data_IF_647875831198
#
_entry.id   IF_647875831198
#
_cell.length_a   1.000
_cell.length_b   1.000
_cell.length_c   1.000
_cell.angle_alpha   90.00
_cell.angle_beta   90.00
_cell.angle_gamma   90.00
#
_symmetry.space_group_name_H-M   'P 1'
#
loop_
_entity.id
_entity.type
_entity.pdbx_description
1 polymer ?
#
# COMPACT_ATOMS: atom_id res chain seq x y z
N UNK A 1 61.49 111.79 34.14
CA UNK A 1 61.06 110.33 33.90
C UNK A 1 60.94 109.54 34.82
N UNK A 2 60.32 110.21 35.93
CA UNK A 2 59.95 109.46 36.85
C UNK A 2 58.30 108.88 37.20
N UNK A 3 57.36 109.77 36.89
CA UNK A 3 56.63 109.63 36.89
C UNK A 3 55.48 108.66 35.90
N UNK A 4 56.29 108.35 34.70
CA UNK A 4 56.01 107.53 33.78
C UNK A 4 56.48 106.08 34.37
N UNK A 5 57.11 105.66 35.68
CA UNK A 5 57.60 104.83 35.84
C UNK A 5 56.71 104.17 37.29
N UNK A 6 55.97 105.38 37.68
CA UNK A 6 54.32 105.05 39.02
C UNK A 6 53.59 104.18 38.17
N UNK A 7 53.02 105.15 37.18
CA UNK A 7 52.14 104.76 36.24
C UNK A 7 51.83 103.52 35.88
N UNK A 8 53.16 102.76 35.09
CA UNK A 8 53.24 101.47 34.91
C UNK A 8 53.27 100.09 35.85
N UNK A 9 54.17 101.06 37.17
CA UNK A 9 54.21 100.36 38.28
C UNK A 9 52.33 99.64 38.82
N UNK A 10 51.76 100.70 38.69
CA UNK A 10 50.11 100.57 39.30
C UNK A 10 49.38 99.69 38.77
N UNK A 11 49.49 100.01 37.05
CA UNK A 11 49.15 99.29 35.79
C UNK A 11 49.43 97.40 35.82
N UNK A 12 50.43 97.42 36.10
CA UNK A 12 51.42 96.11 36.10
C UNK A 12 50.89 95.61 37.73
N UNK A 13 50.86 96.44 38.90
CA UNK A 13 50.28 95.28 39.52
C UNK A 13 48.50 94.92 39.82
N UNK A 14 47.68 95.92 39.31
CA UNK A 14 46.26 95.90 39.17
C UNK A 14 46.13 94.28 38.04
N UNK A 15 47.05 94.67 36.96
CA UNK A 15 46.51 93.39 35.97
C UNK A 15 47.41 92.32 36.34
N UNK A 16 48.33 92.22 37.29
CA UNK A 16 49.34 91.04 38.10
C UNK A 16 48.32 90.53 39.39
N UNK A 17 47.64 91.74 39.87
CA UNK A 17 46.55 91.13 40.77
C UNK A 17 44.72 90.58 40.35
N UNK A 18 44.74 91.14 39.14
CA UNK A 18 43.67 90.58 38.68
C UNK A 18 44.03 88.89 37.80
N UNK A 19 45.05 89.16 37.52
CA UNK A 19 45.62 87.65 36.44
C UNK A 19 45.83 86.74 37.65
N UNK A 20 46.29 86.87 39.03
CA UNK A 20 46.49 86.16 40.07
C UNK A 20 44.84 85.49 40.54
N UNK A 21 43.77 85.97 40.96
CA UNK A 21 42.93 86.10 41.14
C UNK A 21 41.90 85.35 39.93
N UNK A 22 42.11 85.18 38.86
CA UNK A 22 41.35 84.75 37.69
C UNK A 22 42.10 83.24 37.57
N UNK A 23 43.13 83.11 38.07
CA UNK A 23 44.53 81.57 37.80
C UNK A 23 43.64 80.77 38.91
N UNK A 24 43.59 81.66 40.60
CA UNK A 24 42.74 80.76 41.53
C UNK A 24 41.65 80.54 41.51
N UNK A 25 40.85 81.37 40.61
CA UNK A 25 39.47 80.97 40.10
C UNK A 25 39.43 80.03 39.37
N UNK A 26 40.40 79.81 38.43
CA UNK A 26 40.23 78.70 37.38
C UNK A 26 40.96 77.51 37.86
N UNK A 27 41.86 77.77 38.84
CA UNK A 27 42.21 76.41 39.49
C UNK A 27 41.31 75.75 40.07
N UNK A 28 40.18 76.68 41.10
CA UNK A 28 39.57 76.39 41.63
C UNK A 28 38.26 75.65 40.98
N UNK A 29 38.13 75.78 39.47
CA UNK A 29 37.03 75.12 38.83
C UNK A 29 37.68 73.54 38.45
N UNK A 30 39.15 73.90 37.95
CA UNK A 30 39.39 72.19 37.86
C UNK A 30 39.30 71.39 39.31
N UNK A 31 39.69 72.06 40.35
CA UNK A 31 39.68 71.11 41.41
C UNK A 31 37.83 70.80 41.62
N UNK A 32 37.37 71.98 41.55
CA UNK A 32 35.20 71.49 41.44
C UNK A 32 34.80 70.41 40.58
N UNK A 33 35.57 70.35 39.51
CA UNK A 33 35.51 69.47 38.26
C UNK A 33 36.12 67.82 38.79
N UNK A 34 36.99 67.96 38.78
CA UNK A 34 37.58 66.60 39.55
C UNK A 34 36.92 66.34 40.72
N UNK A 35 36.46 66.90 41.77
CA UNK A 35 35.98 66.77 43.34
C UNK A 35 34.09 66.13 42.60
N UNK A 36 33.60 66.57 41.33
CA UNK A 36 32.88 66.27 40.79
C UNK A 36 32.40 64.71 40.53
N UNK A 37 33.66 64.34 39.28
CA UNK A 37 33.91 63.14 39.03
C UNK A 37 34.11 62.23 39.55
N UNK A 38 34.66 62.75 41.10
CA UNK A 38 35.12 61.62 42.45
C UNK A 38 33.46 61.18 43.03
N UNK A 39 33.19 62.25 43.01
CA UNK A 39 31.64 62.07 43.55
C UNK A 39 30.67 61.22 43.14
N UNK A 40 30.57 61.52 41.62
CA UNK A 40 29.92 60.85 40.75
C UNK A 40 30.81 59.37 40.58
N UNK A 41 31.65 59.18 40.73
CA UNK A 41 31.98 57.41 40.67
C UNK A 41 32.48 56.41 41.72
N UNK A 42 32.20 57.98 42.86
CA UNK A 42 31.43 57.16 44.22
C UNK A 42 29.98 57.24 44.59
N UNK A 43 29.09 58.08 43.63
CA UNK A 43 27.64 57.44 43.23
C UNK A 43 27.41 55.92 42.95
N UNK A 44 28.15 55.97 41.88
CA UNK A 44 28.09 55.03 40.70
C UNK A 44 28.59 53.43 41.62
N UNK A 45 29.77 53.52 42.15
CA UNK A 45 29.80 52.43 43.45
C UNK A 45 29.08 52.03 44.39
N UNK A 46 28.30 53.24 44.62
CA UNK A 46 27.25 53.23 46.00
C UNK A 46 25.85 52.28 45.33
N UNK A 47 26.03 52.84 43.95
CA UNK A 47 24.39 52.04 43.31
C UNK A 47 24.84 50.50 42.67
N UNK A 48 26.33 50.43 42.52
CA UNK A 48 26.32 48.87 42.04
C UNK A 48 26.54 48.17 43.43
N UNK A 49 27.07 48.94 44.66
CA UNK A 49 26.99 48.06 45.32
C UNK A 49 25.66 47.95 46.10
N UNK A 50 24.48 48.78 45.90
CA UNK A 50 22.87 48.79 46.33
C UNK A 50 22.61 47.74 45.62
N UNK A 51 22.44 47.49 44.07
CA UNK A 51 22.06 46.34 43.29
C UNK A 51 22.75 45.20 43.96
N UNK A 52 24.21 44.70 44.26
CA UNK A 52 24.78 43.65 44.21
C UNK A 52 23.93 43.00 45.90
N UNK A 53 23.70 44.49 46.85
CA UNK A 53 23.24 44.27 48.25
C UNK A 53 21.56 43.68 47.51
N UNK A 54 20.86 44.28 47.03
CA UNK A 54 19.46 43.72 46.90
C UNK A 54 19.60 42.23 46.09
N UNK A 55 20.46 42.20 45.09
CA UNK A 55 20.37 40.89 44.24
C UNK A 55 20.86 39.46 45.52
N UNK A 56 21.78 39.74 46.43
CA UNK A 56 22.57 38.81 47.53
C UNK A 56 21.36 38.47 48.09
N UNK A 57 20.24 39.00 48.39
CA UNK A 57 19.31 37.77 49.03
C UNK A 57 18.34 36.70 48.36
N UNK A 58 18.39 36.85 46.72
CA UNK A 58 17.76 36.57 46.03
C UNK A 58 19.03 35.41 45.85
N UNK A 59 20.36 35.47 45.45
CA UNK A 59 21.77 35.12 45.28
C UNK A 59 21.42 33.69 46.55
N UNK A 60 21.85 34.23 47.56
CA UNK A 60 21.81 33.12 48.42
C UNK A 60 20.48 32.26 49.33
N UNK A 61 19.82 32.51 48.57
CA UNK A 61 18.27 31.66 48.61
C UNK A 61 18.70 30.57 47.37
N UNK A 62 18.44 31.35 46.30
CA UNK A 62 19.16 30.51 45.16
C UNK A 62 20.33 29.26 45.13
N UNK A 63 21.27 29.79 46.09
CA UNK A 63 22.66 28.89 46.46
C UNK A 63 21.95 27.78 47.35
N UNK A 64 21.23 27.88 48.18
CA UNK A 64 20.84 27.46 49.14
C UNK A 64 20.31 25.84 48.50
N UNK A 65 19.02 26.32 47.75
CA UNK A 65 18.35 25.70 47.12
C UNK A 65 19.35 24.92 46.49
N UNK A 66 19.95 25.47 45.32
CA UNK A 66 20.87 24.41 44.54
C UNK A 66 21.44 23.47 45.10
N UNK A 67 22.28 23.98 46.54
CA UNK A 67 23.18 22.85 47.49
C UNK A 67 22.51 21.50 48.02
N UNK A 68 21.30 21.62 48.20
CA UNK A 68 19.97 20.85 48.45
C UNK A 68 19.56 19.88 47.38
N UNK A 69 19.69 20.54 46.33
CA UNK A 69 19.22 19.65 44.96
C UNK A 69 20.27 18.73 44.55
N UNK A 70 21.58 19.64 44.52
CA UNK A 70 22.91 19.09 43.93
C UNK A 70 23.20 18.01 44.56
N UNK A 71 22.60 17.83 45.82
CA UNK A 71 22.92 16.61 46.75
C UNK A 71 21.69 15.47 46.35
N UNK A 72 20.67 15.61 45.41
CA UNK A 72 19.98 15.18 44.79
C UNK A 72 20.59 14.69 43.37
N UNK A 73 21.12 15.63 43.05
CA UNK A 73 21.21 15.15 41.54
C UNK A 73 22.59 14.55 41.50
N UNK A 74 23.92 14.56 42.34
CA UNK A 74 24.26 13.56 42.87
C UNK A 74 24.40 12.29 43.30
N UNK A 75 22.85 12.13 43.82
CA UNK A 75 22.26 11.11 44.19
C UNK A 75 21.28 10.02 43.12
N UNK A 76 21.04 10.40 41.69
CA UNK A 76 20.27 10.41 41.20
C UNK A 76 21.52 10.25 39.63
N UNK A 77 22.37 10.76 39.30
CA UNK A 77 23.51 10.60 38.51
C UNK A 77 24.18 10.23 39.17
N UNK A 78 24.56 8.86 37.44
CA UNK A 78 26.31 8.37 38.10
C UNK A 78 27.28 8.20 37.93
N UNK A 79 28.38 8.60 38.96
CA UNK A 79 29.76 8.69 39.04
C UNK A 79 30.23 7.47 38.02
N UNK A 80 31.48 8.06 37.80
CA UNK A 80 32.53 7.32 36.59
C UNK A 80 33.06 5.96 37.57
N UNK A 81 32.84 5.64 38.58
CA UNK A 81 32.77 4.17 39.16
C UNK A 81 31.41 3.32 38.54
N UNK A 82 30.66 3.99 38.73
CA UNK A 82 29.09 3.63 38.13
C UNK A 82 28.88 3.05 37.21
N UNK A 83 29.28 3.51 36.27
CA UNK A 83 29.49 3.36 34.45
C UNK A 83 30.06 1.92 34.52
N UNK A 84 30.94 1.51 35.44
CA UNK A 84 31.39 0.56 35.68
C UNK A 84 30.16 -1.16 35.91
N UNK A 85 29.59 -0.03 37.10
CA UNK A 85 28.23 -0.92 37.39
C UNK A 85 26.91 -1.53 36.51
N UNK A 86 26.87 -0.35 35.83
CA UNK A 86 25.86 0.00 34.69
C UNK A 86 26.06 -1.86 34.13
N UNK A 87 27.05 -2.20 33.34
CA UNK A 87 26.92 -3.23 32.91
C UNK A 87 26.45 -4.51 33.39
N UNK A 88 26.91 -4.64 34.95
CA UNK A 88 25.87 -5.54 35.79
C UNK A 88 24.27 -5.04 36.14
N UNK A 89 24.01 -3.90 35.95
CA UNK A 89 22.62 -3.77 35.87
C UNK A 89 22.00 -4.29 34.63
N UNK A 90 22.34 -3.94 33.60
CA UNK A 90 21.63 -4.24 32.07
C UNK A 90 21.97 -5.45 32.55
N UNK A 91 22.72 -6.56 33.48
CA UNK A 91 22.53 -8.11 33.15
C UNK A 91 21.62 -9.04 34.10
N UNK A 92 21.19 -7.59 35.14
CA UNK A 92 20.21 -8.08 36.15
C UNK A 92 18.76 -7.91 35.39
N UNK A 93 18.59 -6.88 34.77
CA UNK A 93 17.67 -6.16 33.75
C UNK A 93 17.60 -7.65 32.87
N UNK A 94 18.67 -7.83 31.95
CA UNK A 94 18.19 -9.24 31.04
C UNK A 94 17.74 -10.48 32.04
N UNK A 95 17.84 -10.60 32.97
CA UNK A 95 17.68 -11.73 33.99
C UNK A 95 16.16 -11.75 34.34
N UNK A 96 15.70 -10.95 34.84
CA UNK A 96 14.37 -10.53 35.13
C UNK A 96 13.51 -10.14 34.07
N UNK A 97 14.25 -9.60 32.64
CA UNK A 97 13.15 -9.28 31.85
C UNK A 97 13.06 -9.94 30.83
N UNK A 98 13.90 -11.24 30.50
CA UNK A 98 13.68 -12.65 30.07
C UNK A 98 14.47 -11.85 28.37
N UNK A 99 15.10 -10.92 28.56
CA UNK A 99 15.86 -10.56 27.09
C UNK A 99 16.87 -10.94 27.18
N UNK A 100 17.20 -11.22 26.08
CA UNK A 100 18.77 -11.73 25.42
C UNK A 100 19.78 -10.47 24.96
N UNK A 101 21.29 -9.71 25.29
CA UNK A 101 21.72 -8.94 25.02
C UNK A 101 22.53 -9.29 24.43
N UNK A 102 22.83 -9.02 22.87
CA UNK A 102 23.81 -9.59 22.12
C UNK A 102 24.62 -8.62 21.76
N UNK A 103 25.06 -7.59 21.98
CA UNK A 103 25.96 -7.05 21.88
C UNK A 103 25.68 -5.07 22.46
N UNK A 104 26.72 -4.68 23.21
CA UNK A 104 26.58 -3.63 24.14
C UNK A 104 27.97 -2.76 23.57
N UNK A 105 27.69 -1.42 23.23
CA UNK A 105 28.77 -0.93 22.68
C UNK A 105 28.72 0.51 23.31
N UNK A 106 29.75 1.18 23.99
CA UNK A 106 29.57 2.72 24.41
C UNK A 106 29.95 3.39 23.38
N UNK A 107 29.15 4.26 22.82
CA UNK A 107 29.69 5.33 21.71
C UNK A 107 30.33 5.90 22.21
N UNK A 108 31.41 6.36 21.40
CA UNK A 108 32.46 7.77 21.87
C UNK A 108 31.29 8.86 21.45
N UNK A 109 31.78 9.77 22.56
CA UNK A 109 31.00 11.31 22.00
C UNK A 109 31.91 11.27 20.75
N UNK A 110 31.16 11.56 19.40
CA UNK A 110 31.79 12.34 18.27
C UNK A 110 31.99 13.78 18.74
N UNK A 111 34.03 14.35 19.24
CA UNK A 111 34.01 15.49 19.69
C UNK A 111 34.04 16.30 18.57
N UNK A 112 32.76 16.24 17.27
CA UNK A 112 32.54 17.18 16.39
C UNK A 112 32.87 18.60 16.50
N UNK A 113 33.96 19.45 16.82
CA UNK A 113 34.34 20.45 16.89
C UNK A 113 33.40 21.95 17.35
N UNK A 114 32.74 21.71 18.11
CA UNK A 114 31.52 22.24 18.25
C UNK A 114 31.24 22.35 19.80
N UNK A 115 31.80 21.63 21.36
CA UNK A 115 31.35 21.75 22.10
C UNK A 115 32.88 22.30 23.10
N UNK A 116 33.37 23.42 22.29
CA UNK A 116 34.46 24.39 22.83
C UNK A 116 33.97 25.40 23.67
N UNK A 117 32.19 25.68 23.36
CA UNK A 117 32.02 27.33 23.53
C UNK A 117 30.75 26.74 24.63
N UNK A 118 30.66 25.91 25.51
CA UNK A 118 29.26 25.52 26.57
C UNK A 118 30.18 24.54 26.94
N UNK A 119 31.21 24.88 27.92
CA UNK A 119 31.65 24.12 29.07
C UNK A 119 30.75 23.43 30.26
N UNK A 120 29.72 22.55 30.27
CA UNK A 120 28.72 22.25 31.23
C UNK A 120 28.88 21.27 32.03
N UNK A 121 28.96 21.12 33.32
CA UNK A 121 29.14 20.23 34.53
C UNK A 121 28.67 18.65 34.05
N UNK A 122 28.09 18.67 33.09
CA UNK A 122 27.71 17.46 32.69
C UNK A 122 28.17 16.58 31.84
N UNK A 123 28.70 15.20 31.51
CA UNK A 123 29.17 14.76 30.51
C UNK A 123 28.54 13.75 29.79
N UNK A 124 27.97 13.61 28.87
CA UNK A 124 26.62 12.23 28.45
C UNK A 124 27.58 11.34 27.60
N UNK A 125 27.05 10.19 28.90
CA UNK A 125 27.46 8.62 28.43
C UNK A 125 26.06 7.80 27.47
N UNK A 126 26.61 7.53 26.73
CA UNK A 126 25.29 6.68 25.44
C UNK A 126 26.27 5.42 25.09
N UNK A 127 25.55 4.11 25.23
CA UNK A 127 25.56 3.05 24.98
C UNK A 127 24.64 2.39 24.04
N UNK A 128 25.40 1.99 23.50
CA UNK A 128 24.66 1.00 22.02
C UNK A 128 24.13 -0.19 22.49
N UNK A 129 23.09 -0.66 22.60
CA UNK A 129 22.65 -2.37 23.04
C UNK A 129 21.96 -2.87 21.65
N UNK A 130 22.12 -3.72 21.11
CA UNK A 130 21.46 -4.63 20.55
C UNK A 130 21.02 -5.84 21.26
N UNK A 131 19.96 -5.82 21.03
CA UNK A 131 19.16 -7.06 22.25
C UNK A 131 17.99 -7.96 20.87
N UNK A 132 17.52 -9.29 21.68
CA UNK A 132 17.06 -10.02 20.77
C UNK A 132 16.25 -10.21 21.83
N UNK A 133 14.68 -10.38 21.68
CA UNK A 133 13.15 -10.41 22.18
C UNK A 133 12.17 -10.11 21.85
N UNK A 134 11.05 -10.91 22.76
CA UNK A 134 9.77 -10.41 22.20
C UNK A 134 9.43 -8.91 22.65
N UNK A 135 8.14 -8.98 21.82
CA UNK A 135 7.35 -7.61 22.03
C UNK A 135 7.21 -7.06 23.82
N UNK A 136 6.58 -7.88 24.72
CA UNK A 136 6.99 -8.06 26.05
C UNK A 136 7.75 -7.93 27.45
N UNK A 137 8.85 -8.90 26.82
CA UNK A 137 10.11 -9.06 27.36
C UNK A 137 11.14 -7.41 27.38
N UNK A 138 10.61 -6.98 26.18
CA UNK A 138 11.71 -5.69 25.87
C UNK A 138 10.16 -4.83 26.16
N UNK A 139 9.20 -4.91 26.66
CA UNK A 139 8.91 -3.38 27.04
C UNK A 139 8.89 -3.57 29.31
N UNK A 140 9.09 -4.93 29.00
CA UNK A 140 9.71 -4.95 30.63
C UNK A 140 11.13 -4.36 30.71
N UNK A 141 11.92 -4.26 29.54
CA UNK A 141 13.24 -4.16 29.94
C UNK A 141 13.29 -3.00 29.77
N UNK A 142 12.75 -2.21 28.68
CA UNK A 142 12.40 -0.60 29.01
C UNK A 142 11.85 0.26 30.29
N UNK A 143 10.69 -0.24 30.72
CA UNK A 143 10.14 -0.14 31.92
C UNK A 143 11.42 -0.44 33.56
N UNK A 144 12.20 -1.26 33.03
CA UNK A 144 13.04 -1.21 33.90
C UNK A 144 14.20 -0.48 34.26
N UNK A 145 14.72 -0.08 32.61
CA UNK A 145 15.54 0.79 32.68
C UNK A 145 14.87 2.26 33.02
N UNK A 146 13.96 2.38 32.60
CA UNK A 146 13.21 3.83 32.75
C UNK A 146 13.14 4.01 34.36
N UNK A 147 12.73 3.19 35.14
CA UNK A 147 12.19 3.51 36.25
C UNK A 147 13.41 3.00 37.38
N UNK A 148 14.59 2.52 37.15
CA UNK A 148 15.78 2.59 37.48
C UNK A 148 15.56 3.80 38.39
N UNK A 149 16.71 3.86 39.87
CA UNK A 149 17.09 4.79 40.65
C UNK A 149 17.98 6.20 40.46
N UNK A 150 18.54 5.38 39.37
CA UNK A 150 19.21 6.52 38.51
C UNK A 150 18.79 6.93 37.28
N UNK A 151 18.95 8.17 36.43
CA UNK A 151 18.71 8.80 35.77
C UNK A 151 19.23 7.70 34.74
N UNK A 152 18.42 6.88 33.52
CA UNK A 152 18.56 6.70 32.10
C UNK A 152 17.75 6.96 31.43
N UNK A 153 17.78 6.94 30.33
CA UNK A 153 16.91 7.37 29.19
C UNK A 153 16.90 6.47 28.06
N UNK A 154 15.88 6.23 27.26
CA UNK A 154 16.18 5.46 25.69
C UNK A 154 15.59 6.88 24.95
N UNK A 155 16.73 7.69 24.20
CA UNK A 155 16.34 8.37 23.44
C UNK A 155 15.55 7.79 22.21
N UNK A 156 16.19 6.57 21.55
CA UNK A 156 15.56 6.21 20.35
C UNK A 156 15.88 4.76 20.48
N UNK A 157 15.35 4.18 19.52
CA UNK A 157 15.26 2.54 19.40
C UNK A 157 15.00 2.03 17.37
N UNK A 158 15.49 0.82 17.29
CA UNK A 158 15.25 0.11 15.44
C UNK A 158 15.13 -1.03 16.38
N UNK A 159 13.94 -1.12 15.34
CA UNK A 159 13.31 -3.06 15.71
C UNK A 159 12.96 -3.22 14.44
N UNK A 160 13.65 -4.62 13.99
CA UNK A 160 13.78 -5.25 13.16
C UNK A 160 12.61 -6.59 13.81
N UNK A 161 11.61 -6.67 12.75
CA UNK A 161 10.46 -8.33 13.35
C UNK A 161 11.66 -9.12 12.93
N UNK A 162 10.83 -10.21 13.77
CA UNK A 162 11.56 -11.78 13.55
C UNK A 162 10.72 -12.58 12.81
N UNK A 163 11.75 -13.06 11.53
CA UNK A 163 11.02 -13.96 10.93
C UNK A 163 10.24 -15.21 11.66
N UNK A 164 8.91 -15.33 10.84
CA UNK A 164 8.26 -16.22 11.36
C UNK A 164 8.41 -17.93 11.57
N UNK A 165 9.58 -18.08 10.90
CA UNK A 165 9.84 -20.01 10.77
C UNK A 165 10.77 -19.95 11.58
N UNK A 166 11.42 -19.29 12.60
CA UNK A 166 12.08 -19.35 13.67
C UNK A 166 10.99 -19.84 14.93
N UNK A 167 9.91 -19.58 14.85
CA UNK A 167 8.37 -19.65 15.77
C UNK A 167 7.85 -21.56 15.37
N UNK A 168 7.92 -21.69 14.24
CA UNK A 168 7.52 -23.14 13.87
C UNK A 168 8.20 -24.38 14.22
N UNK A 169 9.71 -24.21 14.67
CA UNK A 169 10.59 -25.55 15.37
C UNK A 169 10.41 -25.25 16.70
N UNK A 170 9.60 -24.31 18.01
CA UNK A 170 9.69 -24.62 18.87
C UNK A 170 9.05 -23.59 19.69
N UNK A 171 8.39 -23.75 21.11
CA UNK A 171 7.89 -23.22 21.88
C UNK A 171 8.10 -21.70 22.08
N UNK A 172 8.99 -21.50 21.90
CA UNK A 172 10.33 -20.05 21.89
C UNK A 172 9.17 -18.80 21.39
N UNK A 173 9.74 -17.79 22.19
CA UNK A 173 8.87 -16.46 21.81
C UNK A 173 9.41 -15.73 20.49
N UNK A 174 9.10 -14.86 20.16
CA UNK A 174 9.20 -14.22 18.65
C UNK A 174 10.55 -13.30 18.81
N UNK A 175 12.06 -14.00 18.38
CA UNK A 175 12.69 -12.86 19.17
C UNK A 175 13.09 -11.48 17.93
N UNK A 176 12.45 -10.48 18.75
CA UNK A 176 12.72 -9.66 17.61
C UNK A 176 14.14 -8.63 17.88
N UNK A 177 14.56 -8.67 16.66
CA UNK A 177 16.05 -7.65 16.98
C UNK A 177 15.96 -6.21 17.31
N UNK A 178 16.75 -5.44 18.47
CA UNK A 178 16.11 -4.39 18.50
C UNK A 178 17.34 -3.88 19.17
N UNK A 179 17.82 -2.28 18.21
CA UNK A 179 19.19 -1.75 18.56
C UNK A 179 18.28 -0.68 19.38
N UNK A 180 18.86 -0.67 20.56
CA UNK A 180 18.67 0.82 21.07
C UNK A 180 19.78 1.60 21.95
N UNK A 181 19.74 2.98 22.04
CA UNK A 181 20.52 3.59 22.95
C UNK A 181 20.11 3.77 24.11
N UNK A 182 20.98 3.80 25.21
CA UNK A 182 21.01 3.69 26.49
C UNK A 182 21.45 4.93 26.85
N UNK A 183 21.26 6.62 27.14
CA UNK A 183 21.99 7.26 27.33
C UNK A 183 21.52 7.60 29.02
N UNK A 184 23.18 8.06 29.79
CA UNK A 184 23.17 8.39 30.87
C UNK A 184 24.56 9.82 30.89
N UNK A 185 23.81 10.78 32.10
CA UNK A 185 24.51 12.02 32.39
C UNK A 185 25.66 11.46 33.34
N UNK A 186 26.77 12.05 33.38
CA UNK A 186 28.00 11.72 34.34
C UNK A 186 27.74 13.25 34.84
N UNK A 187 27.92 13.07 36.16
CA UNK A 187 28.37 14.88 36.96
C UNK A 187 29.62 15.35 37.07
N UNK A 188 30.04 15.92 36.58
CA UNK A 188 31.74 16.00 36.39
C UNK A 188 31.89 18.03 36.79
N UNK A 189 31.76 18.26 37.39
CA UNK A 189 31.83 19.74 38.02
C UNK A 189 33.37 20.29 37.79
N UNK A 190 33.01 21.16 36.86
CA UNK A 190 34.49 22.04 36.37
C UNK A 190 34.70 22.85 37.37
N UNK A 191 35.70 22.58 38.56
CA UNK A 191 36.42 23.59 39.71
C UNK A 191 35.55 22.78 40.78
N UNK A 192 36.64 22.65 41.85
CA UNK A 192 36.36 22.62 43.35
C UNK A 192 36.28 23.98 43.81
N UNK A 193 35.49 24.71 43.84
CA UNK A 193 35.42 25.81 44.43
C UNK A 193 35.09 25.85 45.67
N UNK A 194 35.84 26.36 46.96
CA UNK A 194 35.73 25.82 47.98
C UNK A 194 34.24 26.27 48.47
N UNK A 195 33.40 25.84 49.54
CA UNK A 195 31.99 25.85 49.13
C UNK A 195 31.89 27.34 50.27
N UNK A 196 31.37 28.54 49.41
CA UNK A 196 31.26 29.93 50.35
C UNK A 196 30.45 29.40 51.18
N UNK A 197 30.60 30.33 52.88
CA UNK A 197 29.88 30.16 54.20
C UNK A 197 28.67 31.06 53.91
N UNK A 198 27.55 30.25 54.30
CA UNK A 198 26.39 31.19 54.60
C UNK A 198 26.07 31.49 55.60
N UNK A 199 25.97 32.70 56.79
CA UNK A 199 25.17 32.90 57.45
C UNK A 199 24.08 32.36 58.13
N UNK A 200 23.96 31.59 59.13
CA UNK A 200 22.51 31.15 59.46
C UNK A 200 21.66 30.22 58.43
N UNK A 201 22.94 29.31 57.87
CA UNK A 201 22.41 28.58 57.00
C UNK A 201 21.24 27.54 57.66
N UNK A 202 21.09 26.74 58.37
CA UNK A 202 20.27 26.15 58.95
C UNK A 202 18.48 26.65 58.89
N UNK A 203 18.65 27.93 59.72
CA UNK A 203 17.38 28.43 60.35
C UNK A 203 17.30 28.99 58.48
N UNK A 204 17.63 29.34 57.45
CA UNK A 204 17.14 29.97 56.10
C UNK A 204 17.06 28.72 55.46
N UNK A 205 17.46 27.45 55.55
CA UNK A 205 17.29 25.86 55.14
C UNK A 205 15.60 25.43 55.45
N UNK A 206 15.44 25.89 56.85
CA UNK A 206 14.03 25.63 57.62
C UNK A 206 13.63 26.38 57.00
N UNK A 207 13.53 28.12 56.66
CA UNK A 207 12.24 28.42 55.88
C UNK A 207 12.33 28.25 54.31
N UNK A 208 13.47 28.10 53.66
CA UNK A 208 13.30 27.83 52.55
C UNK A 208 12.21 26.06 52.07
N UNK A 209 11.95 25.33 53.03
CA UNK A 209 11.97 23.52 53.07
C UNK A 209 10.42 23.32 51.67
N UNK A 210 9.84 24.70 51.79
CA UNK A 210 8.66 24.77 50.53
C UNK A 210 9.83 24.93 49.17
N UNK A 211 10.25 25.77 49.25
CA UNK A 211 11.15 25.65 47.61
C UNK A 211 11.58 24.79 47.65
N UNK A 212 12.45 24.35 48.43
CA UNK A 212 13.34 23.36 48.10
C UNK A 212 12.19 21.64 47.68
N UNK A 213 11.40 21.52 48.39
CA UNK A 213 10.69 20.38 48.24
C UNK A 213 9.51 20.87 46.68
N UNK A 214 9.52 21.75 46.33
CA UNK A 214 9.29 22.05 44.91
C UNK A 214 9.91 21.99 43.62
N UNK A 215 11.49 21.95 43.89
CA UNK A 215 12.78 22.08 43.41
C UNK A 215 12.49 20.32 43.22
N UNK A 216 12.68 19.48 44.30
CA UNK A 216 12.94 18.00 44.29
C UNK A 216 11.67 17.54 43.68
N UNK A 217 10.20 18.04 43.67
CA UNK A 217 9.52 17.14 43.51
C UNK A 217 9.18 17.29 41.34
N UNK A 218 9.73 18.79 41.48
CA UNK A 218 9.88 18.83 39.91
C UNK A 218 11.32 18.20 38.92
N UNK A 219 12.21 17.41 39.94
CA UNK A 219 13.04 16.61 39.92
C UNK A 219 12.84 15.17 39.90
N UNK A 220 11.79 14.49 40.23
CA UNK A 220 10.99 13.51 40.34
C UNK A 220 10.83 13.19 39.27
N UNK A 221 11.31 11.35 38.68
CA UNK A 221 11.06 11.09 37.26
C UNK A 221 9.57 10.32 37.52
N UNK A 222 8.81 10.58 36.63
CA UNK A 222 7.76 9.61 36.87
C UNK A 222 7.84 8.15 36.47
N UNK A 223 7.90 7.55 37.03
CA UNK A 223 7.75 6.27 37.28
C UNK A 223 6.66 4.90 36.43
N UNK A 224 6.86 4.58 35.11
CA UNK A 224 5.78 3.79 34.29
C UNK A 224 6.16 2.52 34.65
N UNK A 225 4.77 1.40 35.04
CA UNK A 225 5.53 0.12 35.85
C UNK A 225 4.37 -0.66 34.81
N UNK A 226 4.94 -1.04 34.14
CA UNK A 226 4.59 -2.34 33.37
C UNK A 226 4.13 -3.35 33.65
N UNK A 227 3.04 -4.21 33.48
CA UNK A 227 1.97 -4.53 33.96
C UNK A 227 1.78 -6.27 33.00
N UNK A 228 2.65 -6.56 31.99
CA UNK A 228 2.70 -7.62 31.38
C UNK A 228 1.92 -7.72 30.29
N UNK A 229 1.73 -8.64 29.49
CA UNK A 229 1.69 -9.14 28.04
C UNK A 229 -0.10 -9.39 28.27
N UNK A 230 -0.09 -9.53 29.37
CA UNK A 230 -2.10 -9.59 29.41
C UNK A 230 -2.95 -10.34 28.34
N UNK A 231 -2.36 -11.60 28.09
CA UNK A 231 -3.02 -12.61 27.18
C UNK A 231 -2.90 -11.91 25.88
N UNK A 232 -2.24 -10.46 25.34
CA UNK A 232 -2.23 -10.31 24.29
C UNK A 232 -1.57 -11.25 23.34
N UNK A 233 -1.75 -11.03 22.07
CA UNK A 233 -0.46 -11.79 21.10
C UNK A 233 0.52 -10.34 20.62
N UNK A 234 1.64 -10.89 20.25
CA UNK A 234 2.68 -10.15 19.72
C UNK A 234 2.02 -9.03 19.12
N UNK A 235 2.45 -7.86 18.79
CA UNK A 235 1.61 -6.31 18.13
C UNK A 235 2.49 -6.62 16.65
N UNK A 236 3.75 -6.84 16.77
CA UNK A 236 4.59 -6.77 15.39
C UNK A 236 4.60 -7.86 14.80
N UNK A 237 3.82 -9.39 14.95
CA UNK A 237 3.96 -9.79 14.06
C UNK A 237 2.82 -10.06 13.88
N UNK A 238 2.77 -10.04 12.47
CA UNK A 238 1.09 -10.45 12.03
C UNK A 238 0.81 -11.52 11.38
N UNK A 239 -0.55 -12.47 12.18
CA UNK A 239 -0.69 -13.86 12.10
C UNK A 239 -1.06 -14.27 10.77
N UNK A 240 -1.58 -12.93 9.53
CA UNK A 240 -1.92 -13.39 8.46
C UNK A 240 -0.79 -13.56 7.39
N UNK A 241 0.42 -13.20 7.69
CA UNK A 241 1.57 -13.01 6.86
C UNK A 241 2.14 -14.77 6.81
N UNK A 242 2.82 -15.46 5.77
CA UNK A 242 2.80 -17.05 5.70
C UNK A 242 4.12 -16.84 6.22
N UNK A 243 4.98 -17.55 7.12
CA UNK A 243 6.26 -17.49 7.36
C UNK A 243 6.99 -18.30 6.00
N UNK A 244 6.67 -18.17 4.73
CA UNK A 244 7.35 -18.80 4.02
C UNK A 244 8.04 -17.30 2.79
N UNK A 245 7.62 -16.53 2.84
CA UNK A 245 7.82 -15.25 2.07
C UNK A 245 9.00 -14.60 2.34
N UNK A 246 9.49 -15.13 3.55
CA UNK A 246 10.98 -14.29 4.33
C UNK A 246 12.64 -15.14 3.56
N UNK A 247 11.79 -15.73 2.36
CA UNK A 247 12.78 -16.80 2.23
C UNK A 247 13.20 -16.10 1.02
N UNK A 248 12.32 -15.37 0.28
CA UNK A 248 12.84 -14.72 -1.29
C UNK A 248 12.35 -15.81 -2.49
N UNK A 249 11.82 -16.81 -2.25
CA UNK A 249 11.46 -17.75 -3.53
C UNK A 249 10.25 -17.33 -4.05
N UNK A 250 9.35 -16.27 -3.31
CA UNK A 250 8.19 -15.53 -3.47
C UNK A 250 7.99 -14.26 -3.56
N UNK A 251 6.90 -13.96 -4.25
CA UNK A 251 6.32 -12.29 -3.83
C UNK A 251 6.02 -11.96 -2.65
N UNK A 252 6.80 -10.40 -2.40
CA UNK A 252 6.34 -10.05 -1.06
C UNK A 252 5.16 -9.65 -0.91
N UNK A 253 4.63 -9.21 0.25
CA UNK A 253 3.58 -8.84 0.71
C UNK A 253 3.08 -7.87 -0.36
N UNK A 254 3.59 -6.62 -0.41
CA UNK A 254 4.02 -5.03 -1.38
C UNK A 254 3.37 -5.50 -2.63
N UNK A 255 4.44 -6.15 -3.32
CA UNK A 255 4.15 -7.06 -4.78
C UNK A 255 2.63 -7.72 -4.95
N UNK A 256 2.48 -8.36 -4.09
CA UNK A 256 1.47 -8.64 -4.37
C UNK A 256 0.31 -8.43 -3.82
N UNK A 257 -0.14 -7.55 -3.46
CA UNK A 257 -1.45 -5.91 -2.82
C UNK A 257 -1.21 -5.72 -5.00
N UNK A 258 0.64 -4.89 -4.76
CA UNK A 258 0.37 -4.33 -6.37
C UNK A 258 -0.27 -5.13 -7.38
N UNK A 259 0.38 -6.52 -7.67
CA UNK A 259 -0.35 -6.94 -8.69
C UNK A 259 -1.96 -7.19 -8.67
N UNK A 260 -2.33 -7.33 -7.40
CA UNK A 260 -4.06 -7.84 -7.13
C UNK A 260 -4.81 -6.35 -7.40
N UNK A 261 -4.22 -5.10 -7.06
CA UNK A 261 -4.69 -3.52 -7.14
C UNK A 261 -4.30 -3.28 -8.73
N UNK A 262 -3.35 -4.03 -9.62
CA UNK A 262 -3.44 -3.72 -10.94
C UNK A 262 -4.58 -4.59 -11.66
N UNK A 263 -4.81 -5.14 -11.13
CA UNK A 263 -5.60 -6.40 -11.61
C UNK A 263 -6.95 -6.21 -11.34
N UNK A 264 -7.92 -5.64 -10.40
CA UNK A 264 -9.07 -4.55 -9.71
C UNK A 264 -8.78 -3.52 -10.82
N UNK A 265 -8.29 -2.61 -10.84
CA UNK A 265 -8.18 -1.44 -11.87
C UNK A 265 -8.28 -1.72 -13.13
N UNK A 266 -7.91 -2.93 -13.68
CA UNK A 266 -8.40 -3.15 -14.90
C UNK A 266 -10.06 -3.94 -14.99
N UNK A 267 -10.30 -4.54 -13.77
CA UNK A 267 -11.59 -5.20 -13.92
C UNK A 267 -12.56 -3.95 -13.82
N UNK A 268 -12.33 -3.08 -13.05
CA UNK A 268 -13.54 -1.58 -13.41
C UNK A 268 -12.98 -1.07 -14.81
N UNK A 269 -12.05 -0.67 -15.26
CA UNK A 269 -11.83 -0.72 -16.93
C UNK A 269 -13.28 -1.72 -17.61
N UNK A 270 -12.79 -3.03 -17.32
CA UNK A 270 -13.72 -3.57 -18.24
C UNK A 270 -15.58 -3.60 -18.11
N UNK A 271 -15.77 -3.28 -16.44
CA UNK A 271 -17.02 -3.00 -15.73
C UNK A 271 -17.63 -1.86 -16.76
N UNK A 272 -16.44 -0.69 -16.57
CA UNK A 272 -17.22 0.49 -17.33
C UNK A 272 -17.13 0.17 -18.58
N UNK A 273 -16.03 -0.17 -19.77
CA UNK A 273 -16.96 -0.77 -21.07
C UNK A 273 -18.14 -1.82 -21.04
N UNK A 274 -18.30 -2.18 -20.13
CA UNK A 274 -19.88 -3.11 -20.47
C UNK A 274 -21.03 -2.39 -20.11
N UNK A 275 -20.87 -1.18 -18.60
CA UNK A 275 -21.94 -0.78 -18.36
C UNK A 275 -22.08 0.35 -20.17
N UNK A 276 -21.20 0.51 -20.58
CA UNK A 276 -21.20 1.49 -21.51
C UNK A 276 -21.71 0.79 -22.75
N UNK A 277 -21.59 -0.40 -22.89
CA UNK A 277 -22.29 -1.55 -24.14
C UNK A 277 -23.65 -1.72 -23.94
N UNK A 278 -24.46 -1.66 -22.50
CA UNK A 278 -25.38 -2.03 -21.94
C UNK A 278 -26.68 -0.77 -23.15
N UNK A 279 -26.06 0.57 -22.18
CA UNK A 279 -26.28 1.93 -22.61
C UNK A 279 -26.25 2.40 -23.91
N UNK A 280 -25.55 2.05 -24.97
CA UNK A 280 -25.23 2.40 -26.03
C UNK A 280 -26.19 2.56 -27.48
N UNK A 281 -26.37 3.53 -27.43
CA UNK A 281 -28.02 4.09 -28.93
C UNK A 281 -28.04 3.45 -30.01
N UNK A 282 -26.65 3.01 -30.63
CA UNK A 282 -26.79 2.55 -32.31
C UNK A 282 -25.98 1.30 -32.02
N UNK A 283 -26.68 0.20 -32.84
CA UNK A 283 -26.29 -0.87 -33.30
C UNK A 283 -24.90 -1.18 -33.75
N UNK A 284 -24.33 -0.48 -34.50
CA UNK A 284 -22.80 -0.03 -34.77
C UNK A 284 -21.95 0.21 -33.84
N UNK A 285 -21.82 1.11 -32.73
CA UNK A 285 -21.50 1.09 -31.42
C UNK A 285 -21.62 -0.11 -30.80
N UNK A 286 -23.25 -0.46 -30.88
CA UNK A 286 -23.08 -2.02 -29.87
C UNK A 286 -22.06 -2.91 -30.16
N UNK A 287 -21.94 -2.94 -31.55
CA UNK A 287 -21.01 -4.15 -31.80
C UNK A 287 -19.49 -3.77 -31.87
N UNK A 288 -19.12 -2.62 -31.80
CA UNK A 288 -17.80 -2.22 -31.47
C UNK A 288 -17.07 -2.39 -30.05
N UNK A 289 -18.31 -1.92 -29.45
CA UNK A 289 -17.92 -1.86 -27.76
C UNK A 289 -17.80 -3.25 -27.03
N UNK A 290 -18.99 -3.85 -28.10
CA UNK A 290 -19.03 -5.53 -27.49
C UNK A 290 -17.16 -6.23 -28.27
N UNK A 291 -17.04 -6.14 -29.06
CA UNK A 291 -15.66 -6.69 -29.89
C UNK A 291 -14.40 -6.38 -28.84
N UNK A 292 -14.59 -4.69 -28.03
CA UNK A 292 -13.60 -4.57 -27.55
C UNK A 292 -13.74 -4.92 -25.94
N UNK A 293 -15.00 -5.10 -25.48
CA UNK A 293 -15.11 -6.15 -24.14
C UNK A 293 -14.82 -7.35 -24.29
N UNK A 294 -15.34 -8.00 -25.49
CA UNK A 294 -14.86 -9.41 -25.46
C UNK A 294 -13.55 -9.57 -25.34
N UNK A 295 -12.13 -8.51 -26.56
CA UNK A 295 -10.66 -8.53 -26.25
C UNK A 295 -10.41 -8.00 -24.70
N UNK A 296 -10.88 -7.41 -24.16
CA UNK A 296 -10.35 -7.18 -22.93
C UNK A 296 -10.37 -7.66 -21.82
N UNK A 297 -11.81 -8.29 -22.24
CA UNK A 297 -12.22 -9.61 -20.61
C UNK A 297 -11.12 -11.03 -21.43
N UNK A 298 -11.28 -11.80 -22.18
CA UNK A 298 -10.23 -12.84 -22.37
C UNK A 298 -9.17 -12.24 -22.05
N UNK A 299 -8.28 -11.15 -22.54
CA UNK A 299 -7.32 -11.12 -21.69
C UNK A 299 -7.24 -11.13 -20.24
N UNK A 300 -7.69 -9.98 -19.80
CA UNK A 300 -8.23 -10.44 -18.41
C UNK A 300 -8.12 -11.74 -17.77
N UNK A 301 -9.08 -12.30 -18.36
CA UNK A 301 -9.48 -13.72 -17.97
C UNK A 301 -8.08 -14.46 -17.39
N UNK A 302 -7.34 -14.28 -18.84
CA UNK A 302 -6.10 -15.10 -18.65
C UNK A 302 -4.97 -14.57 -17.49
N UNK A 303 -4.99 -13.42 -17.63
CA UNK A 303 -4.32 -13.19 -16.58
C UNK A 303 -4.56 -13.47 -15.17
N UNK A 304 -5.96 -13.12 -14.84
CA UNK A 304 -6.18 -13.51 -13.60
C UNK A 304 -6.00 -15.38 -13.16
N UNK A 305 -6.29 -16.33 -14.13
CA UNK A 305 -6.18 -17.21 -14.20
C UNK A 305 -4.67 -17.98 -14.05
N UNK A 306 -3.82 -17.13 -15.12
CA UNK A 306 -2.61 -17.53 -14.67
C UNK A 306 -2.11 -16.94 -13.49
N UNK A 307 -2.38 -16.31 -12.91
CA UNK A 307 -1.89 -15.84 -11.24
C UNK A 307 -3.03 -16.10 -9.99
N UNK A 308 -3.84 -17.04 -10.38
CA UNK A 308 -4.63 -18.52 -9.46
C UNK A 308 -3.95 -19.74 -9.92
N UNK A 309 -3.65 -19.95 -11.13
CA UNK A 309 -2.85 -21.20 -11.35
C UNK A 309 -1.40 -21.06 -11.23
N UNK A 310 -0.98 -19.93 -11.25
CA UNK A 310 0.58 -19.92 -10.53
C UNK A 310 0.87 -19.57 -8.92
N UNK A 311 -0.76 -19.85 -8.28
CA UNK A 311 0.12 -19.73 -6.85
C UNK A 311 1.26 -18.61 -5.96
N UNK A 312 0.69 -17.12 -6.70
CA UNK A 312 1.66 -16.66 -6.83
C UNK A 312 1.30 -15.54 -5.28
N UNK A 313 -0.24 -15.58 -5.04
CA UNK A 313 -0.44 -14.52 -4.41
C UNK A 313 -0.83 -15.46 -2.86
N UNK A 314 -0.13 -15.42 -1.79
CA UNK A 314 -0.62 -16.25 -0.62
C UNK A 314 -0.87 -15.46 0.43
N UNK A 315 -1.02 -13.74 -0.11
CA UNK A 315 -1.41 -13.38 1.39
C UNK A 315 -2.85 -13.34 1.57
N UNK A 316 -3.33 -13.31 2.21
CA UNK A 316 -4.64 -13.72 2.64
C UNK A 316 -5.71 -12.40 2.17
N UNK A 317 -5.55 -11.42 2.35
CA UNK A 317 -6.76 -10.48 1.72
C UNK A 317 -6.32 -10.56 0.40
N UNK A 318 -5.01 -10.38 0.13
CA UNK A 318 -5.05 -10.33 -1.90
C UNK A 318 -5.78 -11.33 -2.33
N UNK A 319 -5.41 -12.62 -1.73
CA UNK A 319 -6.09 -13.86 -2.79
C UNK A 319 -7.58 -13.71 -2.33
N UNK A 320 -7.83 -13.44 -1.52
CA UNK A 320 -9.84 -13.22 -0.84
C UNK A 320 -10.41 -11.89 -2.28
N UNK A 321 -9.54 -10.72 -2.41
CA UNK A 321 -9.65 -10.30 -3.57
C UNK A 321 -9.93 -10.55 -5.14
N UNK A 322 -8.44 -11.07 -5.03
CA UNK A 322 -8.81 -12.36 -6.83
C UNK A 322 -9.90 -13.23 -6.39
N UNK A 323 -9.71 -14.18 -6.07
CA UNK A 323 -11.24 -15.22 -6.30
C UNK A 323 -12.28 -15.17 -5.53
N UNK A 324 -12.44 -13.70 -4.48
CA UNK A 324 -13.91 -13.65 -4.30
C UNK A 324 -14.68 -12.11 -4.81
N UNK A 325 -13.86 -11.52 -5.39
CA UNK A 325 -14.18 -10.18 -6.55
C UNK A 325 -14.02 -9.92 -7.84
N UNK A 326 -12.67 -9.89 -8.11
CA UNK A 326 -12.15 -9.97 -9.07
C UNK A 326 -12.80 -10.94 -9.94
N UNK A 327 -12.53 -12.66 -9.79
CA UNK A 327 -12.85 -14.05 -10.51
C UNK A 327 -14.70 -13.78 -10.63
N UNK A 328 -15.23 -13.36 -9.62
CA UNK A 328 -16.73 -13.60 -9.43
C UNK A 328 -17.53 -12.67 -10.71
N UNK A 329 -16.56 -11.65 -10.61
CA UNK A 329 -17.40 -10.40 -11.47
C UNK A 329 -17.06 -10.58 -12.53
N UNK A 330 -15.98 -11.15 -13.07
CA UNK A 330 -15.71 -11.75 -14.39
C UNK A 330 -16.63 -12.75 -14.74
N UNK A 331 -16.81 -13.66 -14.30
CA UNK A 331 -17.60 -14.58 -14.40
C UNK A 331 -18.91 -14.21 -14.95
N UNK A 332 -19.52 -13.29 -13.79
CA UNK A 332 -20.50 -12.96 -14.22
C UNK A 332 -20.99 -11.61 -15.38
N UNK A 333 -20.01 -11.03 -15.91
CA UNK A 333 -19.63 -10.62 -16.97
C UNK A 333 -19.82 -11.41 -18.19
N UNK A 334 -19.04 -12.49 -18.30
CA UNK A 334 -19.20 -13.37 -19.56
C UNK A 334 -20.64 -13.92 -19.58
N UNK A 335 -21.01 -14.32 -18.03
CA UNK A 335 -22.52 -15.19 -18.23
C UNK A 335 -23.27 -14.44 -19.06
N UNK A 336 -23.17 -13.01 -18.72
CA UNK A 336 -24.48 -11.83 -19.40
C UNK A 336 -24.14 -11.64 -21.01
N UNK A 337 -22.60 -11.84 -21.62
CA UNK A 337 -22.29 -11.94 -22.82
C UNK A 337 -23.03 -13.10 -23.41
N UNK A 338 -22.70 -14.08 -23.13
CA UNK A 338 -23.09 -15.76 -23.87
C UNK A 338 -24.65 -16.28 -23.86
N UNK A 339 -25.27 -15.56 -22.34
CA UNK A 339 -27.16 -15.81 -22.36
C UNK A 339 -27.31 -15.04 -23.64
N UNK A 340 -26.97 -13.75 -24.02
CA UNK A 340 -27.80 -12.85 -24.71
C UNK A 340 -27.24 -13.43 -26.38
N UNK A 341 -26.34 -14.74 -26.61
CA UNK A 341 -26.34 -15.24 -27.57
C UNK A 341 -27.06 -16.75 -27.88
N UNK A 342 -27.89 -17.48 -26.45
CA UNK A 342 -28.28 -18.08 -27.49
C UNK A 342 -29.80 -17.69 -27.71
N UNK A 343 -29.70 -16.61 -27.08
CA UNK A 343 -31.53 -16.19 -26.93
C UNK A 343 -31.88 -15.16 -28.44
N UNK A 344 -30.46 -15.57 -29.57
CA UNK A 344 -31.31 -14.82 -31.11
C UNK A 344 -30.72 -15.39 -32.05
N UNK A 345 -30.72 -16.88 -31.86
CA UNK A 345 -30.56 -17.61 -33.23
C UNK A 345 -28.87 -16.91 -34.08
N UNK A 346 -28.74 -17.62 -35.22
CA UNK A 346 -27.98 -16.85 -36.60
C UNK A 346 -28.72 -15.60 -36.86
N UNK A 347 -27.76 -14.80 -37.65
CA UNK A 347 -28.18 -13.96 -38.30
C UNK A 347 -29.10 -14.28 -39.59
N UNK A 348 -29.87 -13.32 -40.10
CA UNK A 348 -30.14 -13.54 -41.27
C UNK A 348 -28.97 -13.39 -42.66
N UNK A 349 -27.89 -12.62 -42.40
CA UNK A 349 -27.01 -13.15 -43.52
C UNK A 349 -26.84 -14.50 -43.66
N UNK A 350 -25.95 -14.32 -42.18
CA UNK A 350 -25.53 -16.24 -42.40
C UNK A 350 -26.38 -17.29 -42.66
N UNK A 351 -28.03 -17.28 -42.25
CA UNK A 351 -29.00 -18.01 -42.63
C UNK A 351 -28.81 -17.86 -44.46
N UNK A 352 -29.34 -16.43 -44.63
CA UNK A 352 -28.80 -16.52 -46.49
C UNK A 352 -27.39 -17.17 -47.29
N UNK A 353 -26.52 -16.99 -46.67
CA UNK A 353 -25.52 -17.56 -47.07
C UNK A 353 -25.33 -19.17 -46.68
N UNK A 354 -26.13 -19.45 -45.79
CA UNK A 354 -26.42 -21.35 -45.78
C UNK A 354 -26.97 -21.66 -46.30
N UNK A 355 -28.47 -20.69 -47.06
CA UNK A 355 -29.24 -21.03 -47.71
C UNK A 355 -28.59 -21.35 -49.86
N UNK A 356 -27.49 -20.54 -50.06
CA UNK A 356 -26.96 -20.19 -51.10
C UNK A 356 -25.94 -21.63 -50.77
N UNK A 357 -25.38 -21.66 -50.17
CA UNK A 357 -24.47 -22.69 -49.83
C UNK A 357 -24.78 -24.06 -50.07
N UNK A 358 -26.06 -24.61 -49.40
CA UNK A 358 -26.76 -25.91 -49.34
C UNK A 358 -27.41 -25.42 -50.71
N UNK A 359 -27.38 -24.68 -51.53
CA UNK A 359 -28.12 -24.86 -52.84
C UNK A 359 -27.18 -25.49 -54.07
N UNK A 360 -26.01 -24.60 -53.40
CA UNK A 360 -24.63 -25.09 -54.65
C UNK A 360 -24.44 -26.68 -53.99
N UNK A 361 -24.67 -27.35 -53.27
CA UNK A 361 -24.19 -28.44 -52.71
C UNK A 361 -25.53 -29.64 -53.17
N UNK A 362 -27.12 -29.06 -53.47
CA UNK A 362 -27.70 -29.38 -54.26
C UNK A 362 -27.72 -29.82 -55.50
N UNK A 363 -27.27 -28.42 -56.26
CA UNK A 363 -26.93 -28.16 -57.84
C UNK A 363 -25.81 -29.71 -58.24
N UNK A 364 -24.91 -29.42 -57.42
CA UNK A 364 -24.01 -30.49 -57.76
C UNK A 364 -24.37 -31.83 -57.16
N UNK A 365 -25.60 -32.22 -57.02
CA UNK A 365 -25.87 -33.20 -56.44
C UNK A 365 -24.79 -34.05 -55.03
N UNK A 366 -24.22 -33.30 -53.86
CA UNK A 366 -23.57 -33.39 -52.82
C UNK A 366 -24.90 -33.35 -51.67
N UNK A 367 -25.66 -34.16 -51.97
CA UNK A 367 -26.42 -33.96 -50.82
C UNK A 367 -26.36 -34.27 -49.51
N UNK A 368 -25.63 -35.26 -48.70
CA UNK A 368 -24.97 -35.13 -47.51
C UNK A 368 -24.20 -34.64 -47.59
N UNK A 369 -23.48 -33.67 -48.08
CA UNK A 369 -22.34 -32.21 -47.89
C UNK A 369 -23.32 -31.19 -47.34
N UNK A 370 -25.08 -31.07 -47.56
CA UNK A 370 -25.93 -30.42 -47.78
C UNK A 370 -26.69 -30.36 -46.92
N UNK A 371 -26.84 -31.35 -46.04
CA UNK A 371 -27.49 -32.11 -44.92
C UNK A 371 -26.03 -31.90 -43.79
N UNK A 372 -25.35 -31.84 -44.00
CA UNK A 372 -23.67 -31.54 -43.02
C UNK A 372 -24.33 -30.49 -42.42
N UNK A 373 -24.15 -29.44 -43.42
CA UNK A 373 -23.91 -28.13 -43.40
C UNK A 373 -25.54 -27.87 -42.63
N UNK A 374 -26.02 -28.29 -42.87
CA UNK A 374 -27.80 -27.80 -42.31
C UNK A 374 -27.58 -28.03 -40.86
N UNK A 375 -27.46 -29.48 -40.59
CA UNK A 375 -26.89 -29.96 -39.14
C UNK A 375 -26.01 -29.08 -38.13
N UNK A 376 -25.04 -28.49 -38.73
CA UNK A 376 -24.75 -27.56 -37.55
C UNK A 376 -25.27 -26.46 -36.88
N UNK A 377 -26.81 -25.79 -37.95
CA UNK A 377 -27.38 -24.72 -37.72
C UNK A 377 -28.26 -24.79 -37.14
N UNK A 378 -29.06 -26.20 -37.18
CA UNK A 378 -30.19 -26.99 -37.30
C UNK A 378 -30.99 -26.71 -35.10
N UNK A 379 -30.18 -26.88 -33.92
CA UNK A 379 -30.12 -26.50 -33.10
C UNK A 379 -30.38 -25.12 -32.92
N UNK A 380 -29.72 -23.64 -34.00
CA UNK A 380 -30.03 -22.39 -33.57
C UNK A 380 -31.20 -21.68 -34.20
N UNK A 381 -31.94 -22.46 -35.34
CA UNK A 381 -33.30 -22.19 -35.56
C UNK A 381 -34.28 -22.26 -34.74
N UNK A 382 -34.65 -22.75 -33.70
CA UNK A 382 -35.34 -22.47 -33.03
C UNK A 382 -35.49 -21.33 -32.37
N UNK A 383 -34.80 -20.84 -31.67
CA UNK A 383 -34.52 -19.48 -31.19
C UNK A 383 -34.71 -18.59 -32.09
N UNK A 384 -34.34 -18.43 -34.16
CA UNK A 384 -34.41 -17.34 -34.48
C UNK A 384 -35.72 -17.23 -35.55
N UNK A 385 -36.30 -18.60 -35.66
CA UNK A 385 -38.17 -18.68 -35.94
C UNK A 385 -38.85 -17.79 -34.92
N UNK A 386 -38.45 -17.24 -34.10
CA UNK A 386 -39.43 -16.47 -33.16
C UNK A 386 -39.64 -15.16 -33.36
N UNK A 387 -38.17 -14.73 -34.53
CA UNK A 387 -38.31 -13.71 -34.78
C UNK A 387 -39.25 -13.36 -36.68
N UNK A 388 -40.31 -12.52 -36.55
CA UNK A 388 -40.87 -12.14 -37.63
C UNK A 388 -40.09 -12.68 -39.37
N UNK A 389 -39.41 -11.69 -39.41
CA UNK A 389 -38.24 -11.72 -40.19
C UNK A 389 -37.43 -12.76 -41.10
N UNK A 390 -37.26 -13.92 -40.01
CA UNK A 390 -36.61 -14.87 -40.18
C UNK A 390 -37.03 -16.11 -40.31
N UNK A 391 -38.27 -15.86 -39.75
CA UNK A 391 -39.20 -17.49 -39.87
C UNK A 391 -38.97 -17.82 -41.52
N UNK A 392 -39.40 -17.01 -42.42
CA UNK A 392 -39.37 -17.53 -43.39
C UNK A 392 -37.87 -18.35 -44.52
N UNK A 393 -36.87 -17.27 -44.17
CA UNK A 393 -35.52 -17.70 -44.42
C UNK A 393 -35.29 -19.23 -43.38
N UNK A 394 -35.43 -19.52 -42.32
CA UNK A 394 -35.87 -20.82 -41.41
C UNK A 394 -36.22 -21.73 -42.14
N UNK A 395 -37.37 -21.04 -42.41
CA UNK A 395 -38.62 -22.21 -43.26
C UNK A 395 -38.07 -22.90 -44.35
N UNK A 396 -37.16 -21.79 -45.61
CA UNK A 396 -36.65 -22.16 -46.49
C UNK A 396 -35.19 -23.62 -46.68
N UNK A 397 -34.63 -22.94 -45.31
CA UNK A 397 -33.43 -24.01 -44.97
C UNK A 397 -34.27 -25.16 -44.74
N UNK A 398 -35.12 -25.28 -43.76
CA UNK A 398 -36.22 -26.57 -43.52
C UNK A 398 -36.21 -27.40 -44.79
N UNK A 399 -36.92 -26.75 -45.69
CA UNK A 399 -37.36 -27.38 -47.04
C UNK A 399 -36.34 -27.98 -48.05
N UNK A 400 -34.87 -27.20 -48.00
CA UNK A 400 -34.16 -27.47 -48.95
C UNK A 400 -33.56 -28.95 -47.96
N UNK A 401 -33.43 -28.86 -46.65
CA UNK A 401 -33.13 -30.19 -45.99
C UNK A 401 -34.01 -31.27 -46.15
N UNK A 402 -35.08 -31.02 -46.44
CA UNK A 402 -36.17 -32.11 -46.62
C UNK A 402 -35.73 -32.49 -48.02
N UNK A 403 -35.88 -31.41 -49.11
CA UNK A 403 -35.48 -32.60 -50.12
C UNK A 403 -34.45 -32.99 -50.57
N UNK A 404 -33.16 -32.39 -49.76
CA UNK A 404 -31.76 -32.81 -49.84
C UNK A 404 -31.78 -34.75 -48.90
N UNK A 405 -32.32 -34.63 -48.22
CA UNK A 405 -32.95 -36.00 -47.37
C UNK A 405 -33.77 -36.93 -48.34
N UNK A 406 -35.14 -36.14 -48.73
CA UNK A 406 -35.67 -37.21 -50.05
C UNK A 406 -34.52 -37.39 -51.11
N UNK A 407 -33.79 -36.64 -51.56
CA UNK A 407 -32.88 -37.54 -52.84
C UNK A 407 -32.11 -37.88 -52.22
N UNK A 408 -31.46 -38.28 -50.88
CA UNK A 408 -30.64 -39.25 -50.21
C UNK A 408 -31.49 -40.21 -50.29
N UNK A 409 -32.89 -40.26 -49.67
CA UNK A 409 -33.42 -41.72 -49.60
C UNK A 409 -33.67 -42.49 -51.20
N UNK A 410 -34.23 -41.24 -51.76
CA UNK A 410 -34.14 -42.07 -53.05
C UNK A 410 -33.32 -42.73 -53.90
N UNK A 411 -31.86 -42.12 -53.70
CA UNK A 411 -30.69 -42.81 -54.19
C UNK A 411 -30.46 -43.65 -53.35
N UNK A 412 -30.71 -44.36 -52.27
CA UNK A 412 -30.84 -45.36 -51.64
C UNK A 412 -31.61 -46.25 -52.07
N UNK A 413 -32.74 -46.08 -52.73
CA UNK A 413 -33.25 -47.40 -53.63
C UNK A 413 -32.50 -48.27 -54.69
N UNK A 414 -32.62 -49.37 -54.35
CA UNK A 414 -32.19 -50.48 -55.54
C UNK A 414 -33.11 -50.66 -56.36
N UNK A 415 -33.64 -49.84 -57.45
CA UNK A 415 -34.50 -49.77 -58.86
C UNK A 415 -33.54 -50.37 -59.69
N UNK A 416 -34.06 -51.61 -60.16
CA UNK A 416 -33.34 -52.83 -61.31
C UNK A 416 -34.50 -51.99 -62.51
N UNK A 417 -33.33 -51.85 -63.37
CA UNK A 417 -34.53 -51.31 -64.68
C UNK A 417 -34.14 -52.62 -65.82
N UNK A 418 -35.43 -53.29 -65.77
CA UNK A 418 -34.82 -54.80 -67.10
C UNK A 418 -35.14 -53.88 -68.48
N UNK A 419 -35.81 -52.57 -69.09
CA UNK A 419 -36.14 -52.20 -70.23
C UNK A 419 -37.29 -51.24 -70.18
N UNK A 420 -37.31 -50.43 -70.91
CA UNK A 420 -38.28 -49.12 -71.09
C UNK A 420 -39.22 -49.69 -72.90
N UNK A 421 -40.27 -50.08 -72.83
CA UNK A 421 -40.94 -50.07 -73.86
C UNK A 421 -41.57 -48.32 -74.59
N UNK A 422 -41.67 -48.17 -75.21
CA UNK A 422 -42.21 -46.80 -75.84
C UNK A 422 -42.63 -46.99 -77.32
N UNK A 423 -44.03 -47.21 -77.49
CA UNK A 423 -44.83 -47.50 -78.60
C UNK A 423 -45.39 -46.24 -79.35
N UNK A 424 -46.27 -46.21 -79.87
CA UNK A 424 -46.33 -44.34 -80.50
C UNK A 424 -48.14 -45.26 -80.40
N UNK A 425 -48.66 -45.82 -80.32
CA UNK A 425 -50.04 -45.77 -79.90
C UNK A 425 -50.13 -46.45 -78.51
N UNK A 426 -49.29 -46.64 -77.77
CA UNK A 426 -49.62 -47.17 -76.56
C UNK A 426 -48.92 -46.17 -75.29
N UNK A 427 -49.39 -46.86 -74.06
CA UNK A 427 -48.88 -46.02 -72.90
C UNK A 427 -47.40 -46.42 -72.65
N UNK A 428 -46.53 -45.73 -72.25
CA UNK A 428 -45.23 -46.24 -72.36
C UNK A 428 -45.10 -47.34 -70.74
N UNK A 429 -44.41 -48.50 -71.12
CA UNK A 429 -44.17 -49.63 -70.21
C UNK A 429 -43.00 -49.30 -69.91
N UNK A 430 -42.16 -49.12 -68.50
CA UNK A 430 -41.05 -49.60 -67.77
C UNK A 430 -41.31 -50.75 -66.83
N UNK A 431 -40.04 -52.00 -66.98
CA UNK A 431 -39.89 -53.11 -66.49
C UNK A 431 -38.79 -52.89 -65.46
N UNK A 432 -39.72 -52.00 -63.67
CA UNK A 432 -38.80 -52.00 -62.79
C UNK A 432 -39.30 -53.06 -61.62
N UNK A 433 -37.95 -53.96 -61.38
CA UNK A 433 -37.74 -55.03 -60.49
C UNK A 433 -38.43 -56.50 -60.86
N UNK A 434 -38.41 -56.40 -62.44
CA UNK A 434 -39.34 -57.76 -62.85
C UNK A 434 -40.69 -57.74 -63.14
N UNK A 435 -41.09 -56.19 -62.79
CA UNK A 435 -42.70 -55.92 -62.94
C UNK A 435 -42.68 -54.75 -64.10
N UNK A 436 -43.99 -55.02 -65.29
CA UNK A 436 -44.70 -54.16 -66.04
C UNK A 436 -45.00 -53.01 -64.85
N UNK A 437 -44.70 -51.42 -64.73
CA UNK A 437 -45.60 -50.46 -64.58
C UNK A 437 -45.82 -49.89 -65.81
N UNK A 438 -46.84 -48.63 -65.59
CA UNK A 438 -47.06 -47.64 -66.39
C UNK A 438 -47.17 -46.32 -65.78
N UNK A 439 -47.01 -45.06 -66.25
CA UNK A 439 -47.29 -44.07 -65.59
C UNK A 439 -48.76 -44.26 -64.79
N UNK A 440 -48.67 -42.94 -63.08
CA UNK A 440 -49.44 -43.11 -62.15
C UNK A 440 -49.59 -44.68 -61.18
N UNK A 441 -48.51 -45.89 -62.17
CA UNK A 441 -48.35 -47.07 -60.58
C UNK A 441 -47.38 -46.54 -59.70
N UNK A 442 -48.18 -47.34 -58.73
CA UNK A 442 -47.51 -46.93 -57.37
C UNK A 442 -46.28 -48.38 -57.86
N UNK A 443 -45.00 -47.93 -57.03
CA UNK A 443 -43.51 -48.96 -57.81
C UNK A 443 -43.75 -49.25 -55.44
N UNK A 444 -43.24 -48.17 -54.57
CA UNK A 444 -43.97 -49.18 -53.49
C UNK A 444 -44.50 -47.52 -52.86
N UNK A 445 -44.63 -47.61 -51.17
CA UNK A 445 -45.35 -46.97 -49.96
C UNK A 445 -45.34 -45.77 -50.41
N UNK A 446 -44.24 -45.07 -51.06
CA UNK A 446 -44.07 -43.57 -51.49
C UNK A 446 -43.33 -43.44 -52.48
N UNK A 447 -43.56 -44.19 -53.62
CA UNK A 447 -42.88 -44.12 -54.98
C UNK A 447 -44.01 -44.24 -55.64
N UNK A 448 -44.27 -43.47 -56.81
CA UNK A 448 -45.05 -42.98 -57.81
C UNK A 448 -44.41 -42.66 -59.41
N UNK A 449 -44.76 -43.52 -60.51
CA UNK A 449 -44.03 -43.12 -61.40
C UNK A 449 -45.14 -41.88 -62.27
N UNK A 450 -44.31 -40.96 -62.45
CA UNK A 450 -45.28 -39.95 -63.08
C UNK A 450 -45.09 -39.90 -64.20
N UNK A 451 -43.96 -39.79 -65.46
CA UNK A 451 -43.75 -40.09 -66.73
C UNK A 451 -42.44 -40.53 -66.97
N UNK A 452 -42.55 -41.40 -67.88
CA UNK A 452 -41.83 -42.10 -68.72
C UNK A 452 -41.19 -41.81 -70.11
N UNK A 453 -40.04 -40.88 -70.12
CA UNK A 453 -39.21 -41.21 -71.66
C UNK A 453 -38.04 -42.02 -71.83
N UNK A 454 -37.83 -41.84 -73.26
CA UNK A 454 -36.82 -42.81 -73.72
C UNK A 454 -35.54 -42.98 -72.85
N UNK A 455 -35.01 -41.64 -72.53
CA UNK A 455 -34.14 -42.15 -71.49
C UNK A 455 -33.57 -41.08 -69.61
N UNK A 456 -35.20 -41.34 -69.78
CA UNK A 456 -35.56 -40.72 -67.93
C UNK A 456 -36.60 -40.82 -67.42
N UNK A 457 -36.90 -41.76 -66.51
CA UNK A 457 -37.85 -41.72 -65.52
C UNK A 457 -38.28 -40.84 -64.80
N UNK A 458 -38.94 -40.05 -64.26
CA UNK A 458 -39.75 -38.91 -63.43
C UNK A 458 -40.81 -39.28 -62.75
N UNK A 459 -40.37 -39.70 -61.30
CA UNK A 459 -40.72 -40.47 -60.04
C UNK A 459 -41.10 -39.38 -59.27
N UNK A 460 -42.41 -39.84 -58.50
CA UNK A 460 -43.05 -38.84 -57.25
C UNK A 460 -42.71 -39.85 -56.14
N UNK A 461 -41.83 -39.09 -55.27
CA UNK A 461 -41.02 -39.62 -54.03
C UNK A 461 -41.50 -38.66 -52.80
N UNK A 462 -42.25 -39.22 -51.39
CA UNK A 462 -42.50 -38.02 -50.87
C UNK A 462 -42.92 -36.71 -51.31
N UNK A 463 -43.79 -36.53 -52.09
CA UNK A 463 -43.96 -34.85 -53.28
C UNK A 463 -43.38 -34.08 -53.80
N UNK A 464 -41.73 -34.67 -53.74
CA UNK A 464 -41.07 -34.13 -54.28
C UNK A 464 -40.76 -35.32 -55.66
N UNK A 465 -40.80 -34.51 -57.25
CA UNK A 465 -40.27 -34.71 -58.48
C UNK A 465 -38.87 -35.20 -58.60
N UNK A 466 -38.64 -36.09 -58.79
CA UNK A 466 -36.96 -37.07 -59.12
C UNK A 466 -36.87 -37.40 -60.27
N UNK A 467 -35.92 -37.33 -60.83
CA UNK A 467 -35.53 -37.73 -62.01
C UNK A 467 -34.70 -38.27 -62.46
N UNK A 468 -34.88 -39.63 -63.09
CA UNK A 468 -33.55 -40.88 -63.04
C UNK A 468 -33.25 -41.06 -64.53
N UNK A 469 -32.04 -40.72 -64.47
CA UNK A 469 -31.46 -40.73 -66.12
C UNK A 469 -31.07 -42.55 -66.18
N UNK A 470 -31.09 -43.32 -67.24
CA UNK A 470 -30.71 -44.63 -67.51
C UNK A 470 -29.73 -44.59 -68.45
#
# INVERSE_FOLDING_TARGET
>A
MKEKKTFRLVLATGLGAGALLGFLIWSGYDTIAASREEVEGLRQSIDSSRKLLALTGQLERDVIVLRETEQLIKEILPDEQDLNNFVRDLRAFEEESGVHITGLKKKAENASRKQKKDATDFEKATYQLTIEADAFQWLAFMSRVESHSRFMSVPSFKLSAAPRRQVEDGDQPYAHKIQMDIETYVYAPQGDAAAVKIDGYTRKRELLLGEIARHRAVLAIPTFTYRGQHGRRDPWVDPRVSADIDIGEGLTVEEQIQIVSELSARCEGVSEVFESWKVAPNELEKKLKRAELETTLAVLEEDVRRTVDGGQITFTVSRNELEHRIAVDLTVIREVITKKEDGRGANIDELTALIDTMRSHMDAGEYPLALAAFANVEPRLGPAELDPARREVCATLRDIARSAKTATDFAALELDVGGIIMMDDRPPVILLNGRPLTEGDLVDQDLIIKSIKQDEVEFIFRGVILVRRF
#
